data_IF_826052633093
#
_entry.id   IF_826052633093
#
_cell.length_a   1.000
_cell.length_b   1.000
_cell.length_c   1.000
_cell.angle_alpha   90.00
_cell.angle_beta   90.00
_cell.angle_gamma   90.00
#
_symmetry.space_group_name_H-M   'P 1'
#
loop_
_entity.id
_entity.type
_entity.pdbx_description
1 polymer ?
#
# COMPACT_ATOMS: atom_id res chain seq x y z
N UNK A 1 -2.55 35.48 -15.82
CA UNK A 1 -2.14 33.88 -15.48
C UNK A 1 -2.06 33.18 -14.53
N UNK A 2 -2.43 32.30 -13.72
CA UNK A 2 -1.89 31.93 -12.63
C UNK A 2 -0.96 30.79 -12.68
N UNK A 3 -0.12 31.20 -12.69
CA UNK A 3 1.42 29.93 -12.46
C UNK A 3 1.06 28.76 -12.51
N UNK A 4 1.45 27.60 -13.08
CA UNK A 4 0.57 26.25 -12.65
C UNK A 4 1.84 26.18 -11.31
N UNK A 5 1.41 25.72 -10.10
CA UNK A 5 2.86 25.86 -9.31
C UNK A 5 3.29 24.54 -9.40
N UNK A 6 4.74 24.70 -8.44
CA UNK A 6 5.89 24.07 -9.40
C UNK A 6 5.96 22.76 -8.45
N UNK A 7 5.05 22.85 -7.31
CA UNK A 7 4.89 20.96 -6.67
C UNK A 7 3.20 21.94 -5.75
N UNK A 8 2.95 20.49 -5.76
CA UNK A 8 2.00 20.06 -5.23
C UNK A 8 1.56 19.06 -4.42
N UNK A 9 0.87 19.46 -2.81
CA UNK A 9 0.59 18.67 -2.19
C UNK A 9 -0.28 17.10 -2.35
N UNK A 10 -1.32 17.34 -2.76
CA UNK A 10 -2.20 16.37 -3.84
C UNK A 10 -2.77 16.52 -5.35
N UNK A 11 -2.99 15.63 -5.60
CA UNK A 11 -3.74 15.32 -6.84
C UNK A 11 -4.71 14.94 -6.99
N UNK A 12 -5.95 15.56 -7.37
CA UNK A 12 -7.55 14.74 -7.19
C UNK A 12 -7.67 14.22 -8.52
N UNK A 13 -7.46 12.73 -9.04
CA UNK A 13 -7.65 12.18 -10.43
C UNK A 13 -9.28 11.48 -10.44
N UNK A 14 -9.57 11.30 -11.13
CA UNK A 14 -10.88 10.73 -11.31
C UNK A 14 -10.74 9.12 -10.91
N UNK A 15 -9.61 8.49 -10.67
CA UNK A 15 -8.90 7.42 -11.09
C UNK A 15 -9.12 7.16 -9.16
N UNK A 16 -8.21 8.49 -8.67
CA UNK A 16 -8.15 8.64 -7.24
C UNK A 16 -7.68 9.49 -6.73
N UNK A 17 -7.02 9.88 -5.52
CA UNK A 17 -6.15 10.91 -4.81
C UNK A 17 -4.69 10.10 -5.00
N UNK A 18 -3.73 11.28 -5.72
CA UNK A 18 -2.41 11.09 -5.12
C UNK A 18 -1.93 12.23 -4.49
N UNK A 19 -1.34 11.81 -3.09
CA UNK A 19 -0.87 12.78 -1.75
C UNK A 19 0.65 12.48 -1.55
N UNK A 20 0.88 13.32 -1.12
CA UNK A 20 2.52 13.75 -0.54
C UNK A 20 2.38 13.79 0.91
N UNK A 21 2.25 13.26 1.79
CA UNK A 21 2.85 13.26 2.97
C UNK A 21 4.35 12.63 3.80
N UNK A 22 4.56 12.99 5.17
CA UNK A 22 5.47 12.34 5.53
C UNK A 22 5.49 10.94 6.17
N UNK A 23 6.55 10.67 5.75
CA UNK A 23 6.71 8.78 6.24
C UNK A 23 7.64 8.97 6.25
N UNK A 24 7.63 7.30 7.68
CA UNK A 24 8.96 7.18 8.34
C UNK A 24 9.37 5.98 6.99
N UNK A 25 10.98 6.38 6.64
CA UNK A 25 11.89 5.31 5.59
C UNK A 25 11.50 4.33 6.38
N UNK A 26 11.64 3.96 7.26
CA UNK A 26 11.99 2.40 8.07
C UNK A 26 10.79 1.77 7.55
N UNK A 27 9.77 2.20 8.37
CA UNK A 27 8.32 1.36 7.56
C UNK A 27 8.27 1.32 5.99
N UNK A 28 8.64 2.41 5.34
CA UNK A 28 8.38 1.93 4.02
C UNK A 28 9.53 0.69 3.33
N UNK A 29 10.57 0.63 4.26
CA UNK A 29 11.75 -0.32 3.66
C UNK A 29 11.39 -2.12 4.35
N UNK A 30 10.66 -1.68 5.42
CA UNK A 30 9.91 -3.15 5.97
C UNK A 30 8.93 -3.53 4.91
N UNK A 31 8.09 -2.65 4.75
CA UNK A 31 7.39 -3.54 3.19
C UNK A 31 7.91 -3.59 2.38
N UNK A 32 9.02 -2.73 1.96
CA UNK A 32 9.38 -3.24 0.70
C UNK A 32 10.22 -4.84 0.77
N UNK A 33 11.09 -4.92 1.99
CA UNK A 33 11.31 -6.35 2.73
C UNK A 33 10.24 -7.37 2.75
N UNK A 34 9.08 -7.22 3.31
CA UNK A 34 8.10 -7.82 3.45
C UNK A 34 7.69 -8.59 2.20
N UNK A 35 7.44 -7.55 0.87
CA UNK A 35 6.90 -8.25 -0.22
C UNK A 35 7.72 -7.07 -1.45
N UNK A 36 8.90 -7.29 -2.30
CA UNK A 36 9.35 -6.26 -3.47
C UNK A 36 7.82 -6.05 -3.98
N UNK A 37 7.67 -4.42 -3.98
CA UNK A 37 6.74 -3.49 -4.47
C UNK A 37 5.86 -2.86 -3.85
N UNK A 38 5.75 -3.66 -2.28
CA UNK A 38 4.41 -2.94 -1.11
C UNK A 38 5.30 -1.44 -0.86
N UNK A 39 6.49 -1.40 -0.55
CA UNK A 39 7.80 -0.12 -0.33
C UNK A 39 6.98 1.18 -1.38
N UNK A 40 7.16 0.25 -2.68
CA UNK A 40 6.59 1.45 -3.90
C UNK A 40 5.15 2.08 -3.81
N UNK A 41 4.36 0.86 -3.98
CA UNK A 41 2.52 1.39 -3.59
C UNK A 41 2.40 2.42 -2.31
N UNK A 42 3.21 2.18 -1.31
CA UNK A 42 2.59 3.03 -0.07
C UNK A 42 3.29 4.38 -0.58
N UNK A 43 4.08 4.63 -1.47
CA UNK A 43 5.09 5.76 -2.07
C UNK A 43 3.94 6.58 -3.58
N UNK A 44 2.89 5.38 -3.62
CA UNK A 44 2.05 5.62 -4.91
C UNK A 44 2.98 5.66 -5.89
N UNK A 45 4.05 5.29 -6.07
CA UNK A 45 4.74 4.74 -7.62
C UNK A 45 4.05 3.30 -8.16
N UNK A 46 3.04 3.47 -8.49
CA UNK A 46 2.28 2.00 -8.83
C UNK A 46 2.41 1.19 -9.69
N UNK A 47 3.30 2.31 -10.70
CA UNK A 47 4.14 1.60 -12.29
C UNK A 47 5.41 0.49 -11.87
N UNK A 48 6.41 0.79 -10.39
CA UNK A 48 6.67 0.14 -9.84
C UNK A 48 6.59 -0.76 -9.53
N UNK A 49 5.73 -0.33 -8.34
CA UNK A 49 5.19 -1.58 -7.24
C UNK A 49 4.76 -2.20 -7.85
N UNK A 50 3.36 -2.56 -8.39
CA UNK A 50 2.98 -3.76 -9.84
C UNK A 50 3.99 -4.19 -10.47
N UNK A 51 4.79 -3.98 -10.71
CA UNK A 51 5.94 -4.87 -11.64
C UNK A 51 6.83 -5.82 -10.66
N UNK A 52 7.31 -4.75 -9.25
CA UNK A 52 7.79 -5.44 -8.62
C UNK A 52 7.28 -6.53 -7.71
N UNK A 53 5.86 -6.33 -7.70
CA UNK A 53 5.32 -7.18 -7.03
C UNK A 53 4.26 -9.00 -8.29
N UNK A 54 4.38 -8.56 -9.66
CA UNK A 54 4.36 -9.35 -10.40
C UNK A 54 5.78 -10.18 -10.70
N UNK A 55 6.88 -9.39 -10.50
CA UNK A 55 8.14 -9.91 -10.55
C UNK A 55 8.54 -11.37 -9.19
N UNK A 56 8.20 -10.53 -8.46
CA UNK A 56 8.25 -11.30 -6.97
C UNK A 56 7.72 -12.87 -7.30
N UNK A 57 6.38 -12.71 -7.47
CA UNK A 57 5.65 -13.95 -7.60
C UNK A 57 5.85 -14.30 -8.45
N UNK A 58 6.65 -14.14 -9.71
CA UNK A 58 6.78 -14.60 -11.10
C UNK A 58 8.35 -16.00 -9.93
N UNK A 59 9.25 -14.93 -10.07
CA UNK A 59 10.58 -15.24 -9.25
C UNK A 59 10.75 -16.20 -8.28
N UNK A 60 10.27 -15.65 -7.41
CA UNK A 60 9.61 -16.72 -5.91
C UNK A 60 8.88 -18.04 -6.06
N UNK A 61 7.89 -17.99 -6.95
CA UNK A 61 7.12 -19.42 -7.55
C UNK A 61 8.48 -19.99 -9.02
N UNK A 62 9.06 -19.80 -9.23
CA UNK A 62 10.39 -20.19 -10.20
C UNK A 62 11.47 -21.15 -9.14
N UNK A 63 12.14 -19.97 -8.31
CA UNK A 63 12.59 -21.03 -7.12
C UNK A 63 12.27 -21.27 -6.35
N UNK A 64 11.01 -21.49 -6.13
CA UNK A 64 10.53 -22.60 -4.62
C UNK A 64 11.05 -21.70 -3.50
N UNK A 65 10.79 -20.67 -3.24
CA UNK A 65 11.39 -19.62 -1.96
C UNK A 65 9.93 -20.17 -0.82
N UNK A 66 8.87 -19.75 -1.01
CA UNK A 66 7.59 -20.35 -0.35
C UNK A 66 7.69 -21.88 0.27
N UNK A 67 8.47 -22.48 -0.73
CA UNK A 67 8.06 -24.21 -0.25
C UNK A 67 9.57 -23.75 0.65
N UNK A 68 10.35 -23.53 0.36
CA UNK A 68 12.10 -23.49 1.32
C UNK A 68 11.56 -22.77 2.49
N UNK A 69 10.92 -21.73 2.80
CA UNK A 69 10.42 -20.93 4.63
C UNK A 69 9.51 -22.19 4.86
N UNK A 70 8.64 -22.88 4.64
CA UNK A 70 8.05 -23.91 5.12
C UNK A 70 8.65 -25.06 5.66
N UNK A 71 9.72 -25.79 4.51
CA UNK A 71 11.16 -26.54 5.36
C UNK A 71 11.72 -26.04 6.18
N UNK A 72 12.07 -24.69 5.76
CA UNK A 72 12.74 -24.09 7.26
C UNK A 72 12.06 -24.19 8.53
N UNK A 73 10.78 -24.04 8.29
CA UNK A 73 9.64 -23.40 9.63
C UNK A 73 9.97 -24.88 10.47
N UNK A 74 9.65 -26.01 9.52
CA UNK A 74 9.40 -27.15 9.80
C UNK A 74 10.43 -28.30 10.22
N UNK A 75 11.60 -27.42 10.27
CA UNK A 75 13.03 -27.89 10.78
C UNK A 75 13.29 -29.00 9.87
N UNK A 76 13.10 -28.91 8.61
CA UNK A 76 13.54 -29.68 7.68
C UNK A 76 14.74 -29.15 6.37
N UNK A 77 16.04 -28.77 6.84
CA UNK A 77 16.81 -27.76 6.00
C UNK A 77 17.41 -28.78 4.70
N UNK A 78 17.15 -29.73 4.91
CA UNK A 78 18.07 -30.56 3.94
C UNK A 78 17.07 -30.51 2.81
N UNK A 79 15.77 -30.51 2.82
CA UNK A 79 14.74 -30.84 1.44
C UNK A 79 14.41 -28.97 1.47
N UNK A 80 14.76 -28.21 2.31
CA UNK A 80 14.82 -26.60 1.88
C UNK A 80 16.14 -26.52 1.10
N UNK A 81 16.83 -26.66 1.27
CA UNK A 81 18.11 -26.73 0.16
C UNK A 81 17.66 -27.43 -0.84
N UNK A 82 17.39 -28.67 -1.54
CA UNK A 82 16.88 -29.56 -2.25
C UNK A 82 16.14 -28.49 -2.93
N UNK A 83 14.89 -28.29 -2.68
CA UNK A 83 13.92 -27.44 -3.40
C UNK A 83 14.21 -25.87 -3.52
N UNK A 84 15.18 -25.53 -3.65
CA UNK A 84 15.44 -24.26 -3.86
C UNK A 84 16.38 -24.18 -5.23
N UNK A 85 15.86 -22.88 -6.12
CA UNK A 85 16.79 -23.31 -7.92
C UNK A 85 17.73 -22.01 -7.54
N UNK A 86 18.76 -22.15 -7.61
CA UNK A 86 20.33 -21.86 -7.08
C UNK A 86 19.99 -20.37 -8.19
N UNK A 87 19.92 -21.19 -9.41
CA UNK A 87 19.76 -20.11 -10.75
C UNK A 87 18.91 -18.74 -10.57
N UNK A 88 17.82 -18.96 -10.14
CA UNK A 88 16.56 -17.96 -9.99
C UNK A 88 17.00 -17.07 -9.05
N UNK A 89 17.60 -18.27 -7.16
CA UNK A 89 17.97 -17.18 -6.48
C UNK A 89 18.83 -16.01 -6.26
N UNK A 90 20.26 -16.27 -7.57
CA UNK A 90 20.87 -15.57 -7.90
C UNK A 90 20.59 -14.02 -8.66
N UNK A 91 19.36 -14.62 -9.24
CA UNK A 91 18.72 -13.02 -9.85
C UNK A 91 17.95 -12.35 -8.83
N UNK A 92 17.43 -13.39 -7.84
CA UNK A 92 16.57 -12.90 -6.97
C UNK A 92 16.71 -11.60 -6.12
N UNK A 93 17.95 -12.06 -5.64
CA UNK A 93 19.17 -11.14 -4.36
C UNK A 93 19.12 -10.24 -4.78
N UNK A 94 19.83 -9.50 -5.47
CA UNK A 94 20.23 -8.23 -6.43
C UNK A 94 19.00 -7.19 -6.27
N UNK A 95 17.83 -7.95 -6.63
CA UNK A 95 16.24 -7.03 -7.31
C UNK A 95 15.38 -7.03 -6.22
N UNK A 96 15.87 -7.80 -4.87
CA UNK A 96 14.79 -7.77 -3.55
C UNK A 96 15.98 -6.51 -3.18
N UNK A 97 17.40 -7.14 -2.91
CA UNK A 97 17.95 -5.61 -2.73
C UNK A 97 17.86 -4.26 -3.03
N UNK A 98 17.89 -4.16 -3.92
CA UNK A 98 17.54 -2.75 -5.27
C UNK A 98 16.23 -2.44 -4.80
N UNK A 99 15.16 -3.23 -4.17
CA UNK A 99 14.05 -2.99 -3.98
C UNK A 99 13.84 -2.17 -2.57
N UNK A 100 14.67 -2.29 -1.46
CA UNK A 100 14.49 -2.46 -0.37
C UNK A 100 15.39 -0.79 -0.34
N UNK A 101 16.54 -0.68 -0.76
CA UNK A 101 17.24 0.20 -1.10
C UNK A 101 16.94 1.81 -1.80
N UNK A 102 15.85 1.35 -3.27
CA UNK A 102 14.85 2.15 -3.71
C UNK A 102 13.82 2.97 -3.21
N UNK A 103 13.84 2.06 -2.05
CA UNK A 103 12.14 2.35 -1.29
C UNK A 103 12.82 3.40 -0.42
N UNK A 104 13.91 2.90 0.58
CA UNK A 104 14.72 3.66 1.33
C UNK A 104 14.96 5.15 0.94
N UNK A 105 15.64 5.02 -0.16
CA UNK A 105 15.79 6.47 -0.74
C UNK A 105 15.16 7.26 -1.26
N UNK A 106 14.04 6.59 -1.98
CA UNK A 106 13.11 7.23 -2.60
C UNK A 106 12.02 7.98 -1.68
N UNK A 107 11.78 7.68 -0.66
CA UNK A 107 11.06 7.83 0.93
C UNK A 107 11.74 9.42 1.28
N UNK A 108 13.19 9.31 1.33
CA UNK A 108 13.78 10.41 1.75
C UNK A 108 13.43 11.51 1.30
N UNK A 109 13.84 11.11 -0.55
CA UNK A 109 13.23 12.53 -1.35
C UNK A 109 11.91 13.19 -1.95
N UNK A 110 11.14 12.14 -0.93
CA UNK A 110 9.65 12.34 -1.31
C UNK A 110 9.25 13.24 -0.32
N UNK A 111 10.06 12.75 0.99
CA UNK A 111 9.67 13.91 2.43
C UNK A 111 10.00 15.11 2.25
N UNK A 112 11.39 15.21 1.55
CA UNK A 112 11.98 16.72 0.99
C UNK A 112 10.87 17.13 0.15
N UNK A 113 10.68 16.96 -1.08
CA UNK A 113 9.21 16.98 -1.52
C UNK A 113 8.64 17.51 -1.23
N UNK A 114 7.52 17.29 -0.14
CA UNK A 114 6.63 17.38 1.17
C UNK A 114 6.95 18.66 1.59
N UNK A 115 7.85 19.09 2.07
CA UNK A 115 8.00 19.78 2.91
C UNK A 115 8.21 21.09 2.01
N UNK A 116 8.62 21.17 0.78
CA UNK A 116 8.79 22.07 -0.16
C UNK A 116 7.32 22.77 -0.64
N UNK A 117 6.73 21.52 -1.06
CA UNK A 117 5.41 21.66 -1.41
C UNK A 117 4.30 22.37 -0.55
N UNK A 118 4.63 22.12 0.67
CA UNK A 118 3.89 22.42 2.26
C UNK A 118 4.28 23.99 1.87
N UNK A 119 5.51 24.34 1.77
CA UNK A 119 5.77 26.06 2.21
C UNK A 119 5.40 26.68 0.44
N UNK A 120 5.24 25.96 -0.11
CA UNK A 120 4.92 26.64 -1.26
C UNK A 120 3.10 27.05 -1.31
N UNK A 121 2.44 26.12 -0.45
CA UNK A 121 1.12 26.25 -0.31
C UNK A 121 -0.14 26.47 -1.77
N UNK A 122 0.56 25.88 -2.58
CA UNK A 122 -0.48 25.97 -4.12
C UNK A 122 -1.66 25.37 -3.51
N UNK A 123 -2.66 25.78 -4.26
CA UNK A 123 -4.29 25.66 -3.88
C UNK A 123 -4.25 24.35 -4.52
N UNK A 124 -5.05 23.37 -3.97
CA UNK A 124 -5.93 22.05 -4.27
C UNK A 124 -7.12 21.66 -4.46
N UNK A 125 -7.17 21.11 -5.10
CA UNK A 125 -8.61 20.73 -5.90
C UNK A 125 -9.54 19.66 -4.75
N UNK A 126 -10.47 20.06 -4.77
CA UNK A 126 -11.56 18.91 -3.79
C UNK A 126 -12.34 18.29 -4.72
N UNK A 127 -12.70 18.45 -5.73
CA UNK A 127 -13.94 18.13 -6.63
C UNK A 127 -13.37 17.72 -7.70
N UNK A 128 -13.50 16.54 -8.62
CA UNK A 128 -13.45 16.42 -10.10
C UNK A 128 -14.06 15.31 -10.63
N UNK A 129 -15.29 15.88 -11.17
CA UNK A 129 -16.16 15.29 -12.29
C UNK A 129 -16.09 14.94 -13.38
N UNK A 130 -15.95 13.44 -14.25
CA UNK A 130 -15.80 12.77 -15.32
C UNK A 130 -16.97 12.48 -15.86
N UNK A 131 -17.06 11.73 -16.96
CA UNK A 131 -18.06 11.01 -17.45
C UNK A 131 -18.11 9.70 -16.54
N UNK A 132 -16.88 9.13 -16.29
CA UNK A 132 -16.90 7.52 -16.01
C UNK A 132 -17.00 8.08 -14.33
N UNK A 133 -16.59 8.89 -13.73
CA UNK A 133 -16.33 8.48 -11.99
C UNK A 133 -16.80 10.86 -11.08
N UNK A 134 -16.81 10.20 -10.29
CA UNK A 134 -17.06 12.12 -9.37
C UNK A 134 -15.89 11.39 -8.05
N UNK A 135 -15.04 12.15 -7.98
CA UNK A 135 -13.98 12.05 -7.11
C UNK A 135 -14.22 13.21 -6.02
N UNK A 136 -14.12 13.02 -4.75
CA UNK A 136 -14.67 14.30 -3.70
C UNK A 136 -13.39 14.17 -3.04
N UNK A 137 -12.94 14.86 -2.41
CA UNK A 137 -12.31 14.81 -0.48
C UNK A 137 -13.47 14.91 0.61
N UNK A 138 -13.67 13.86 1.43
CA UNK A 138 -14.23 13.69 2.18
C UNK A 138 -13.68 12.37 3.96
N UNK A 139 -14.16 12.92 4.40
CA UNK A 139 -13.85 12.13 5.90
C UNK A 139 -14.36 10.97 5.80
N UNK A 140 -13.62 9.99 6.34
CA UNK A 140 -13.48 8.46 6.06
C UNK A 140 -13.01 8.00 7.65
N UNK A 141 -13.72 6.70 8.56
CA UNK A 141 -13.55 6.39 9.30
C UNK A 141 -12.96 5.26 8.69
N UNK A 142 -11.10 5.34 9.32
CA UNK A 142 -9.92 4.61 9.11
C UNK A 142 -9.92 3.14 9.58
N UNK A 143 -10.61 3.08 10.77
CA UNK A 143 -11.18 1.42 11.29
C UNK A 143 -11.97 0.67 10.03
N UNK A 144 -13.16 1.28 9.47
CA UNK A 144 -13.59 0.47 8.94
C UNK A 144 -12.67 0.15 7.49
N UNK A 145 -12.41 1.29 7.21
CA UNK A 145 -11.52 0.96 6.02
C UNK A 145 -10.35 -0.37 6.16
N UNK A 146 -10.08 -0.24 7.78
CA UNK A 146 -9.22 -1.54 7.80
C UNK A 146 -9.52 -2.87 7.70
N UNK A 147 -10.92 -2.80 8.39
CA UNK A 147 -12.31 -3.80 8.04
C UNK A 147 -12.69 -4.44 7.26
N UNK A 148 -12.65 -3.52 5.94
CA UNK A 148 -12.72 -3.97 4.63
C UNK A 148 -11.45 -4.80 4.32
N UNK A 149 -10.75 -4.03 4.07
CA UNK A 149 -9.17 -4.80 3.94
C UNK A 149 -8.80 -6.14 4.52
N UNK A 150 -9.37 -6.19 5.99
CA UNK A 150 -8.78 -7.49 6.79
C UNK A 150 -10.48 -8.79 5.52
N UNK A 151 -11.37 -7.95 5.74
CA UNK A 151 -12.01 -9.34 5.24
C UNK A 151 -11.73 -9.37 3.89
N UNK A 152 -11.83 -8.80 2.89
CA UNK A 152 -11.28 -8.73 1.71
C UNK A 152 -9.92 -7.51 1.20
N UNK A 153 -8.84 -8.24 0.63
CA UNK A 153 -7.86 -7.22 0.60
C UNK A 153 -8.45 -6.42 -1.02
N UNK A 154 -8.24 -5.58 -0.80
CA UNK A 154 -7.73 -3.98 -1.99
C UNK A 154 -9.65 -3.62 -1.38
N UNK A 155 -10.55 -4.13 -1.02
CA UNK A 155 -11.71 -2.84 -0.14
C UNK A 155 -11.21 -2.21 0.26
N UNK A 156 -10.40 -1.37 1.43
CA UNK A 156 -10.46 -0.65 2.23
C UNK A 156 -9.68 0.35 1.62
N UNK A 157 -8.49 -0.10 0.23
CA UNK A 157 -8.17 0.78 -1.03
C UNK A 157 -9.51 1.29 -1.69
N UNK A 158 -10.44 0.91 -1.97
CA UNK A 158 -11.36 1.23 -2.63
C UNK A 158 -12.34 1.93 -1.71
N UNK A 159 -12.29 1.65 -0.60
CA UNK A 159 -13.30 2.70 0.27
C UNK A 159 -12.44 3.88 -0.21
N UNK A 160 -10.85 3.92 0.37
CA UNK A 160 -10.23 5.10 0.43
C UNK A 160 -10.29 5.87 -1.08
N UNK A 161 -10.74 5.69 -1.70
CA UNK A 161 -10.67 5.84 -3.49
C UNK A 161 -8.84 5.72 -4.25
N UNK A 162 -8.90 4.90 -3.74
CA UNK A 162 -7.72 4.41 -4.22
C UNK A 162 -7.59 3.53 -5.67
N UNK A 163 -8.72 3.24 -6.65
CA UNK A 163 -9.44 2.47 -7.34
C UNK A 163 -8.12 1.55 -7.86
N UNK A 164 -6.94 2.22 -8.62
CA UNK A 164 -6.05 1.65 -9.64
C UNK A 164 -5.21 0.48 -8.44
N UNK A 165 -5.05 0.66 -7.56
CA UNK A 165 -4.25 0.20 -5.99
C UNK A 165 -5.37 -0.79 -5.38
N UNK A 166 -6.35 -0.65 -5.53
CA UNK A 166 -7.49 -1.17 -5.11
C UNK A 166 -7.87 -2.98 -5.71
N UNK A 167 -7.97 -2.31 -6.91
CA UNK A 167 -7.95 -3.66 -8.58
C UNK A 167 -6.97 -4.22 -8.03
N UNK A 168 -5.70 -3.67 -8.12
CA UNK A 168 -4.79 -4.84 -8.25
C UNK A 168 -4.08 -6.05 -6.89
N UNK A 169 -4.38 -4.91 -6.37
CA UNK A 169 -4.39 -6.41 -4.39
C UNK A 169 -5.82 -6.55 -4.59
N UNK A 170 -6.77 -6.86 -5.08
CA UNK A 170 -8.13 -7.52 -5.00
C UNK A 170 -7.96 -8.52 -6.00
N UNK A 171 -7.49 -8.24 -7.57
CA UNK A 171 -6.88 -9.35 -8.76
C UNK A 171 -5.50 -10.20 -8.01
N UNK A 172 -4.63 -9.73 -7.17
CA UNK A 172 -4.39 -10.66 -6.85
C UNK A 172 -4.45 -11.53 -5.66
N UNK A 173 -5.54 -10.53 -4.63
CA UNK A 173 -5.70 -11.87 -3.69
C UNK A 173 -6.99 -13.01 -4.14
N UNK A 174 -7.30 -12.46 -4.97
CA UNK A 174 -8.34 -14.11 -6.18
C UNK A 174 -7.78 -14.47 -6.18
N UNK A 175 -6.38 -14.29 -7.17
CA UNK A 175 -5.34 -15.55 -7.78
C UNK A 175 -4.75 -16.24 -6.60
N UNK A 176 -4.01 -15.16 -5.62
CA UNK A 176 -3.79 -16.11 -4.66
C UNK A 176 -4.79 -17.13 -3.51
N UNK A 177 -5.81 -16.55 -3.58
CA UNK A 177 -6.50 -17.49 -2.85
C UNK A 177 -7.28 -18.48 -3.34
N UNK A 178 -7.55 -18.68 -4.80
CA UNK A 178 -7.96 -19.92 -5.86
C UNK A 178 -6.58 -20.29 -5.80
N UNK A 179 -5.29 -20.16 -6.04
CA UNK A 179 -4.31 -20.87 -6.47
C UNK A 179 -3.87 -21.15 -5.00
N UNK A 180 -3.95 -21.14 -4.15
CA UNK A 180 -3.96 -21.80 -2.68
C UNK A 180 -5.25 -22.49 -2.15
N UNK A 181 -5.82 -22.56 -2.78
CA UNK A 181 -7.20 -23.36 -2.38
C UNK A 181 -7.85 -22.69 -1.07
N UNK A 182 -7.59 -21.21 -0.49
CA UNK A 182 -7.75 -20.59 0.48
C UNK A 182 -9.36 -21.40 1.00
N UNK A 183 -10.39 -20.77 0.46
CA UNK A 183 -11.82 -20.66 0.44
C UNK A 183 -12.07 -21.97 0.81
N UNK A 184 -11.16 -23.10 0.11
CA UNK A 184 -11.40 -24.39 0.61
C UNK A 184 -11.09 -25.10 1.59
N UNK A 185 -10.23 -24.66 2.02
CA UNK A 185 -9.62 -25.34 3.16
C UNK A 185 -10.09 -24.21 4.46
N UNK A 186 -10.57 -22.87 4.58
CA UNK A 186 -11.45 -22.27 5.43
C UNK A 186 -12.79 -23.16 5.47
N UNK A 187 -13.12 -23.56 4.59
CA UNK A 187 -14.68 -24.67 4.28
C UNK A 187 -14.44 -25.69 4.68
N UNK A 188 -13.44 -26.54 4.98
CA UNK A 188 -13.19 -27.46 5.94
C UNK A 188 -12.41 -27.44 7.29
N UNK A 189 -12.01 -26.21 7.60
CA UNK A 189 -11.56 -26.14 8.41
C UNK A 189 -12.89 -25.39 9.53
N UNK A 190 -13.98 -24.82 8.83
CA UNK A 190 -15.25 -24.40 9.52
C UNK A 190 -15.91 -25.63 9.69
N UNK A 191 -16.00 -26.97 9.60
CA UNK A 191 -16.15 -28.38 9.39
C UNK A 191 -15.62 -28.79 10.52
N UNK A 192 -15.05 -28.43 11.26
CA UNK A 192 -13.67 -29.15 11.69
C UNK A 192 -13.00 -30.42 11.34
N UNK A 193 -12.51 -30.29 10.31
CA UNK A 193 -12.03 -31.12 9.39
C UNK A 193 -10.51 -30.85 9.17
N UNK A 194 -9.78 -30.15 10.04
CA UNK A 194 -8.55 -30.24 10.20
C UNK A 194 -7.53 -30.71 9.07
N UNK A 195 -7.64 -32.28 8.99
CA UNK A 195 -6.77 -33.36 8.21
C UNK A 195 -6.98 -32.72 6.58
N UNK A 196 -8.24 -32.76 6.01
CA UNK A 196 -8.58 -32.50 4.70
C UNK A 196 -8.17 -31.13 4.42
N UNK A 197 -8.59 -30.21 5.65
CA UNK A 197 -8.04 -28.74 5.11
C UNK A 197 -6.67 -28.66 5.10
N UNK A 198 -5.76 -29.00 5.75
CA UNK A 198 -4.68 -28.99 5.86
C UNK A 198 -4.09 -29.58 4.28
N UNK A 199 -4.29 -30.60 3.94
CA UNK A 199 -4.06 -31.27 2.19
C UNK A 199 -4.96 -30.44 1.14
N UNK A 200 -5.60 -29.92 1.52
CA UNK A 200 -6.29 -29.09 0.06
C UNK A 200 -5.44 -27.90 0.10
N UNK A 201 -5.14 -27.11 0.97
CA UNK A 201 -4.52 -26.30 1.08
C UNK A 201 -2.98 -26.41 0.16
N UNK A 202 -2.86 -25.61 -0.90
CA UNK A 202 -1.55 -25.16 -1.73
C UNK A 202 -0.91 -24.13 -0.72
N UNK A 203 0.34 -24.73 0.43
CA UNK A 203 1.45 -24.12 1.22
C UNK A 203 2.59 -22.78 -0.08
N UNK A 204 2.60 -23.20 -0.97
CA UNK A 204 3.41 -22.55 -1.93
C UNK A 204 2.86 -21.28 -2.53
N UNK A 205 1.37 -21.16 -2.66
CA UNK A 205 0.80 -19.89 -2.78
C UNK A 205 0.05 -19.40 -1.48
N UNK A 206 -0.24 -20.23 -0.20
CA UNK A 206 -0.91 -19.45 1.12
C UNK A 206 0.39 -18.66 1.37
N UNK A 207 1.62 -18.73 1.11
CA UNK A 207 2.56 -18.18 2.23
C UNK A 207 2.85 -16.45 1.35
N UNK A 208 1.95 -16.33 0.37
CA UNK A 208 2.36 -15.41 -0.17
C UNK A 208 1.37 -13.99 0.77
N UNK A 209 0.08 -14.84 1.25
CA UNK A 209 -1.20 -14.17 1.50
C UNK A 209 -0.49 -13.66 3.22
N UNK A 210 -0.16 -13.58 4.07
CA UNK A 210 0.03 -12.42 5.33
C UNK A 210 0.57 -11.20 5.13
N UNK A 211 1.76 -11.70 3.55
CA UNK A 211 2.50 -10.26 3.34
C UNK A 211 1.30 -9.05 2.61
N UNK A 212 0.31 -10.26 2.09
CA UNK A 212 -0.80 -9.16 1.57
C UNK A 212 -1.91 -8.52 2.06
N UNK A 213 -1.98 -9.65 3.14
CA UNK A 213 -3.18 -9.06 4.17
C UNK A 213 -2.85 -7.64 5.00
N UNK A 214 -1.21 -8.75 5.78
CA UNK A 214 -1.10 -7.19 6.04
C UNK A 214 -0.90 -6.07 5.61
N UNK A 215 -0.27 -5.94 4.57
CA UNK A 215 -0.11 -4.81 3.51
C UNK A 215 -1.53 -4.01 3.28
N UNK A 216 -2.31 -4.48 2.54
CA UNK A 216 -3.40 -3.89 2.39
C UNK A 216 -4.00 -3.87 3.98
N UNK A 217 -4.35 -4.32 4.95
CA UNK A 217 -4.50 -3.38 5.91
C UNK A 217 -4.23 -2.08 6.51
N UNK A 218 -2.80 -2.44 6.56
CA UNK A 218 -2.00 -0.92 6.68
C UNK A 218 -2.05 -0.55 5.58
N UNK A 219 -2.10 -0.44 4.47
CA UNK A 219 -2.18 0.68 3.42
C UNK A 219 -3.58 1.24 3.57
N UNK A 220 -4.59 0.56 3.99
CA UNK A 220 -6.12 1.57 3.99
C UNK A 220 -6.23 2.05 5.03
N UNK A 221 -5.50 1.86 6.04
CA UNK A 221 -5.47 2.44 7.57
C UNK A 221 -5.19 3.63 7.16
N UNK A 222 -3.71 3.28 7.05
CA UNK A 222 -2.85 5.21 6.86
C UNK A 222 -3.28 5.90 5.66
N UNK A 223 -3.51 5.44 4.62
CA UNK A 223 -4.30 6.03 3.25
C UNK A 223 -5.74 6.88 4.06
N UNK A 224 -6.43 6.18 4.48
CA UNK A 224 -7.46 6.81 5.11
C UNK A 224 -7.04 7.75 6.26
N UNK A 225 -6.34 7.70 7.21
CA UNK A 225 -5.97 8.71 8.04
C UNK A 225 -5.53 9.67 7.27
N UNK A 226 -4.18 9.81 6.48
CA UNK A 226 -3.73 10.99 5.68
C UNK A 226 -4.33 11.22 4.70
N UNK A 227 -5.61 10.76 4.32
CA UNK A 227 -6.71 11.79 3.91
C UNK A 227 -7.91 12.37 3.99
N UNK A 228 -7.97 11.88 5.60
CA UNK A 228 -8.23 12.82 6.77
C UNK A 228 -7.61 13.96 6.63
N UNK A 229 -6.64 13.63 7.09
CA UNK A 229 -5.50 15.07 7.25
C UNK A 229 -5.46 15.91 6.25
N UNK A 230 -5.67 15.49 4.98
CA UNK A 230 -5.53 16.43 3.18
C UNK A 230 -6.72 17.11 3.73
N UNK A 231 -7.66 16.73 4.39
CA UNK A 231 -9.48 17.12 3.90
C UNK A 231 -9.37 18.00 5.26
N UNK A 232 -8.72 17.88 5.90
CA UNK A 232 -8.75 18.96 6.98
C UNK A 232 -7.48 20.58 6.77
N UNK A 233 -6.77 20.14 6.11
CA UNK A 233 -5.93 20.80 5.80
C UNK A 233 -6.15 21.46 4.74
N UNK A 234 -7.70 21.06 3.69
CA UNK A 234 -7.57 21.79 2.36
C UNK A 234 -8.86 22.80 3.28
N UNK A 235 -9.39 22.50 4.18
CA UNK A 235 -11.02 23.12 4.99
C UNK A 235 -10.33 24.43 6.05
N UNK A 236 -9.32 23.98 6.47
CA UNK A 236 -8.51 25.11 6.78
C UNK A 236 -8.18 26.25 5.78
N UNK A 237 -7.42 26.04 4.76
CA UNK A 237 -7.28 26.70 3.59
C UNK A 237 -8.41 27.39 3.13
N UNK A 238 -9.43 26.68 3.06
CA UNK A 238 -10.52 27.54 2.22
C UNK A 238 -11.17 28.27 3.38
N UNK A 239 -11.55 27.92 4.49
CA UNK A 239 -11.70 28.81 5.79
C UNK A 239 -10.92 30.19 6.12
N UNK A 240 -9.91 30.39 5.87
CA UNK A 240 -8.51 31.21 6.01
C UNK A 240 -9.06 32.35 5.31
N UNK A 241 -8.88 31.53 4.09
CA UNK A 241 -8.91 32.46 2.22
C UNK A 241 -10.18 32.88 2.58
N UNK A 242 -11.40 32.55 2.90
CA UNK A 242 -12.70 33.11 2.66
C UNK A 242 -13.52 33.96 3.51
N UNK A 243 -12.94 33.69 5.02
CA UNK A 243 -13.49 33.70 6.60
C UNK A 243 -12.80 34.45 7.38
N UNK A 244 -11.41 34.83 7.51
CA UNK A 244 -10.75 35.25 8.13
C UNK A 244 -10.25 36.33 8.10
N UNK A 245 -10.54 37.77 8.94
CA UNK A 245 -10.58 38.78 8.61
C UNK A 245 -8.47 39.08 8.33
N UNK A 246 -8.32 40.08 7.98
CA UNK A 246 -7.03 40.09 7.89
C UNK A 246 -6.61 40.81 9.34
N UNK A 247 -7.51 41.74 10.53
CA UNK A 247 -6.75 42.36 11.46
C UNK A 247 -7.02 41.67 12.63
N UNK A 248 -7.62 39.87 12.51
CA UNK A 248 -7.27 39.07 13.65
C UNK A 248 -6.03 38.29 13.36
N UNK A 249 -5.40 38.35 14.20
CA UNK A 249 -3.83 37.42 13.98
C UNK A 249 -4.71 36.29 15.11
N UNK A 250 -3.99 34.82 14.64
CA UNK A 250 -4.33 33.66 15.50
C UNK A 250 -3.28 33.68 16.40
N UNK A 251 -4.12 33.26 17.72
CA UNK A 251 -2.84 33.63 18.34
C UNK A 251 -2.13 32.25 18.24
N UNK A 252 -0.31 32.67 18.35
CA UNK A 252 0.71 31.76 18.24
C UNK A 252 0.48 30.68 18.92
N UNK A 253 0.09 29.30 18.90
CA UNK A 253 0.51 28.05 19.32
C UNK A 253 2.38 28.27 19.51
N UNK A 254 2.71 27.93 21.05
CA UNK A 254 3.89 27.62 21.30
C UNK A 254 4.10 26.55 20.26
N UNK A 255 3.34 25.20 20.79
CA UNK A 255 3.76 23.54 19.85
C UNK A 255 3.80 24.14 18.17
N UNK A 256 3.35 25.18 17.39
CA UNK A 256 3.90 25.32 16.37
C UNK A 256 5.09 25.95 16.03
N UNK A 257 6.29 25.62 16.35
CA UNK A 257 7.64 25.50 15.97
C UNK A 257 8.78 24.35 14.76
#
# INVERSE_FOLDING_TARGET
MRTKPRRQIAFVSVLGITQLHLRNPFIIVWWAAAFPGFGHLLLSKYIRGFILIGWEMLINSQMHLNEAIVYTFTCQFERANEVLNIRWMSLYVPVYLFAIYDSYRTTVDMNHQFILAKREKAPMDCFKMSSMEINYLDKRSPWLSMVWSLLMPGMGQLYAHRIINAFFILVTWISLSYLSHLLEGIHYLLMWDLTQSARVVSMHWLIFLPSLYGFSVYDAYVSTVEYNKLFDHEQISMLQENYQPPQFPFPKSSLRK
#
